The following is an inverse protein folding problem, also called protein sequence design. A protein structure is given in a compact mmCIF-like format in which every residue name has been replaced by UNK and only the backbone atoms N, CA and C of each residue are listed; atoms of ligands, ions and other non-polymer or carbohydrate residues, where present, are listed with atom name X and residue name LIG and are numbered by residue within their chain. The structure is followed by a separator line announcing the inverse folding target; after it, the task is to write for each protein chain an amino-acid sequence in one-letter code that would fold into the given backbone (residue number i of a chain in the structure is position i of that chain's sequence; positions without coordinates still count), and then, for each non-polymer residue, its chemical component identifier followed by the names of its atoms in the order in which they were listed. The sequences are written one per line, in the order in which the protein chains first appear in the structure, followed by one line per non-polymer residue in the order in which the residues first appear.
data_IF_099064452622
#
_entry.id   IF_099064452622
#
_cell.length_a   1.000
_cell.length_b   1.000
_cell.length_c   1.000
_cell.angle_alpha   90.00
_cell.angle_beta   90.00
_cell.angle_gamma   90.00
#
_symmetry.space_group_name_H-M   'P 1'
#
loop_
_entity.id
_entity.type
_entity.pdbx_description
1 polymer ?
#
# COMPACT_ATOMS: atom_id res chain seq x y z
N UNK A 1 3.21 2.62 20.11
CA UNK A 1 3.11 2.46 18.17
C UNK A 1 2.51 3.95 18.34
N UNK A 2 3.68 4.44 17.57
CA UNK A 2 3.58 6.14 16.51
C UNK A 2 3.56 5.88 15.12
N UNK A 3 3.04 7.14 14.69
CA UNK A 3 3.38 7.28 12.80
C UNK A 3 4.76 7.90 12.85
N UNK A 4 5.65 7.40 12.52
CA UNK A 4 7.47 7.21 11.91
C UNK A 4 7.15 8.83 10.68
N UNK A 5 7.61 9.53 10.93
CA UNK A 5 7.88 10.92 10.06
C UNK A 5 9.37 11.05 9.49
N UNK A 6 9.78 10.30 8.07
CA UNK A 6 10.90 10.65 7.41
C UNK A 6 10.77 11.94 6.71
N UNK A 7 11.38 13.01 6.53
CA UNK A 7 11.76 13.63 5.87
C UNK A 7 13.21 14.08 4.94
N UNK A 8 13.17 13.96 4.27
CA UNK A 8 14.79 14.43 2.98
C UNK A 8 14.31 15.10 2.13
N UNK A 9 15.35 15.91 1.90
CA UNK A 9 15.16 16.23 0.13
C UNK A 9 15.70 14.90 -1.02
N UNK A 10 16.29 14.33 -0.56
CA UNK A 10 17.00 13.47 -1.67
C UNK A 10 15.95 11.46 -1.18
N UNK A 11 15.59 11.60 -2.07
CA UNK A 11 15.35 9.97 -2.38
C UNK A 11 15.88 8.91 -1.63
N UNK A 12 16.98 8.82 -2.22
CA UNK A 12 17.92 7.64 -1.74
C UNK A 12 18.24 7.85 -0.20
N UNK A 13 17.76 8.95 0.75
CA UNK A 13 18.00 9.06 1.95
C UNK A 13 17.47 8.50 2.84
N UNK A 14 15.65 8.64 1.93
CA UNK A 14 14.58 7.89 1.83
C UNK A 14 14.46 6.24 1.87
N UNK A 15 14.90 5.73 0.93
CA UNK A 15 15.34 4.48 1.06
C UNK A 15 15.78 4.22 1.64
N UNK A 16 16.83 4.86 1.57
CA UNK A 16 17.99 3.92 2.96
C UNK A 16 17.57 4.18 4.71
N UNK A 17 16.52 4.99 4.81
CA UNK A 17 15.92 5.22 5.67
C UNK A 17 14.79 3.75 6.36
N UNK A 18 14.03 3.57 5.14
CA UNK A 18 13.05 2.56 4.72
C UNK A 18 13.79 1.28 5.19
N UNK A 19 14.63 1.15 4.49
CA UNK A 19 16.01 -0.17 4.55
C UNK A 19 16.43 -0.37 5.74
N UNK A 20 16.69 0.72 6.65
CA UNK A 20 17.24 0.41 7.71
C UNK A 20 16.46 -0.01 8.81
N UNK A 21 14.87 0.47 8.68
CA UNK A 21 13.79 -0.20 9.17
C UNK A 21 13.45 -1.82 9.07
N UNK A 22 13.78 -1.82 8.04
CA UNK A 22 13.63 -3.47 7.30
C UNK A 22 14.46 -4.40 7.84
N UNK A 23 15.97 -3.92 8.20
CA UNK A 23 16.84 -5.03 8.21
C UNK A 23 17.04 -4.71 9.91
N UNK A 24 16.12 -4.62 10.64
CA UNK A 24 16.11 -4.21 12.07
C UNK A 24 15.84 -6.16 12.99
N UNK A 25 17.09 -7.06 13.27
CA UNK A 25 16.98 -8.48 13.59
C UNK A 25 15.14 -8.54 13.79
N UNK A 26 15.49 -9.50 13.38
CA UNK A 26 13.89 -10.58 13.90
C UNK A 26 14.06 -11.09 14.91
N UNK A 27 13.70 -10.70 15.65
CA UNK A 27 13.59 -11.65 17.24
C UNK A 27 12.82 -13.07 17.08
N UNK A 28 12.30 -13.39 15.91
CA UNK A 28 11.45 -15.15 15.43
C UNK A 28 11.95 -15.31 14.00
N UNK A 29 12.03 -16.13 13.67
CA UNK A 29 12.84 -16.75 12.61
C UNK A 29 11.55 -16.77 11.47
N UNK A 30 10.21 -17.06 11.79
CA UNK A 30 9.35 -16.67 11.05
C UNK A 30 8.64 -15.15 10.49
N UNK A 31 9.34 -14.06 11.47
CA UNK A 31 9.39 -13.25 11.31
C UNK A 31 9.88 -12.50 9.58
N UNK A 32 10.61 -12.99 9.14
CA UNK A 32 11.38 -12.71 7.88
C UNK A 32 10.65 -13.50 6.97
N UNK A 33 9.24 -13.83 7.53
CA UNK A 33 8.21 -14.16 6.30
C UNK A 33 7.11 -13.66 6.07
N UNK A 34 7.24 -12.30 6.80
CA UNK A 34 5.49 -11.16 6.89
C UNK A 34 5.69 -10.78 5.93
N UNK A 35 4.65 -10.84 5.08
CA UNK A 35 4.62 -9.62 3.87
C UNK A 35 4.29 -8.41 3.98
N UNK A 36 5.57 -7.42 3.66
CA UNK A 36 6.23 -5.91 3.69
C UNK A 36 5.11 -5.27 2.77
N UNK A 37 4.47 -4.18 3.90
CA UNK A 37 3.40 -3.42 2.88
C UNK A 37 3.97 -2.08 2.81
N UNK A 38 3.95 -1.67 0.93
CA UNK A 38 4.45 -0.72 0.88
C UNK A 38 3.29 0.44 0.01
N UNK A 39 3.20 1.51 0.20
CA UNK A 39 1.87 2.67 -0.10
C UNK A 39 2.86 3.33 -1.45
N UNK A 40 2.47 3.13 -2.43
CA UNK A 40 3.58 3.46 -3.82
C UNK A 40 2.32 4.25 -4.53
N UNK A 41 2.63 5.76 -4.79
CA UNK A 41 1.91 6.63 -5.71
C UNK A 41 1.52 5.96 -6.96
N UNK A 42 2.60 5.39 -7.60
CA UNK A 42 2.76 5.00 -9.30
C UNK A 42 3.35 3.23 -9.16
N UNK A 43 2.61 2.53 -10.44
CA UNK A 43 3.61 1.17 -10.47
C UNK A 43 5.50 1.83 -10.99
N UNK A 44 5.71 2.93 -11.76
CA UNK A 44 6.68 3.41 -11.65
C UNK A 44 7.85 3.15 -10.89
N UNK A 45 7.37 4.11 -9.72
CA UNK A 45 7.95 3.99 -7.93
C UNK A 45 8.00 2.67 -8.11
N UNK A 46 6.87 1.75 -7.77
CA UNK A 46 6.98 0.35 -6.94
C UNK A 46 8.17 -0.35 -7.65
N UNK A 47 7.70 -0.36 -9.30
CA UNK A 47 9.17 -0.95 -9.57
C UNK A 47 10.86 -0.51 -9.22
N UNK A 48 11.15 0.71 -9.39
CA UNK A 48 12.33 1.42 -9.25
C UNK A 48 12.75 0.90 -7.65
N UNK A 49 11.35 0.73 -6.90
CA UNK A 49 11.85 0.47 -4.67
C UNK A 49 12.09 -0.83 -5.24
N UNK A 50 11.10 -1.43 -5.91
CA UNK A 50 11.36 -3.63 -5.87
C UNK A 50 13.03 -3.59 -6.39
N UNK A 51 13.94 -2.71 -7.65
CA UNK A 51 14.84 -2.94 -7.98
C UNK A 51 15.71 -1.88 -7.08
N UNK A 52 15.86 -1.27 -6.58
CA UNK A 52 16.64 -0.51 -5.54
C UNK A 52 17.13 -1.57 -3.99
N UNK A 53 15.70 -2.21 -3.78
CA UNK A 53 15.87 -3.35 -2.58
C UNK A 53 16.38 -4.06 -3.02
N UNK A 54 16.05 -4.61 -4.33
CA UNK A 54 17.17 -5.84 -4.66
C UNK A 54 18.62 -5.99 -4.69
N UNK A 55 19.20 -4.61 -5.27
CA UNK A 55 20.35 -4.17 -5.51
C UNK A 55 21.47 -4.03 -3.47
N UNK A 56 20.23 -3.21 -2.79
CA UNK A 56 20.69 -3.57 -1.34
C UNK A 56 21.01 -4.07 -0.93
N UNK A 57 19.87 -5.50 -0.66
CA UNK A 57 19.47 -7.11 -0.22
C UNK A 57 20.24 -7.47 -0.57
N UNK A 58 21.13 -8.07 -2.11
CA UNK A 58 20.52 -8.94 -2.75
C UNK A 58 19.82 -9.44 -3.70
N UNK A 59 18.19 -8.99 -2.78
CA UNK A 59 16.93 -9.68 -2.99
C UNK A 59 15.75 -8.73 -2.54
N UNK A 60 14.83 -9.07 -3.50
CA UNK A 60 13.56 -8.31 -2.76
C UNK A 60 12.13 -9.52 -3.00
N UNK A 61 11.70 -9.60 -1.99
CA UNK A 61 10.86 -10.50 -1.88
C UNK A 61 9.50 -10.48 -1.09
N UNK A 62 8.66 -10.85 -0.82
CA UNK A 62 7.89 -10.72 -0.04
C UNK A 62 7.20 -9.42 0.34
N UNK A 63 7.16 -8.49 -0.99
CA UNK A 63 6.16 -7.13 -0.83
C UNK A 63 4.77 -7.04 -1.49
N UNK A 64 3.83 -6.59 -1.00
CA UNK A 64 2.60 -5.70 -1.00
C UNK A 64 2.43 -4.70 -1.45
N UNK A 65 2.73 -4.05 -2.40
CA UNK A 65 2.75 -2.87 -2.79
C UNK A 65 0.81 -2.33 -3.26
N UNK A 66 0.41 -1.21 -2.31
CA UNK A 66 -0.89 -1.00 -2.63
C UNK A 66 -0.44 0.87 -3.05
N UNK A 67 -0.84 0.76 -4.05
CA UNK A 67 -1.38 1.83 -5.09
C UNK A 67 -1.99 2.87 -4.48
N UNK A 68 -1.44 3.99 -4.48
CA UNK A 68 -1.99 5.04 -3.40
C UNK A 68 -2.54 4.69 -2.32
N UNK A 69 -2.54 6.10 -1.07
CA UNK A 69 -3.01 5.49 0.23
C UNK A 69 -4.64 4.62 0.07
N UNK A 70 -5.29 4.84 -0.85
CA UNK A 70 -6.69 4.60 -0.90
C UNK A 70 -7.07 3.14 -0.76
N UNK A 71 -5.72 2.62 -1.98
CA UNK A 71 -5.60 1.10 -1.68
C UNK A 71 -5.72 0.59 -0.80
N UNK A 72 -4.20 0.75 0.42
CA UNK A 72 -4.04 0.48 1.82
C UNK A 72 -5.19 0.83 2.74
N UNK A 73 -5.99 1.93 2.72
CA UNK A 73 -6.94 1.59 3.27
C UNK A 73 -8.23 0.59 3.30
N UNK A 74 -8.75 0.52 2.32
CA UNK A 74 -9.65 -0.43 1.91
C UNK A 74 -8.71 -1.89 2.44
N UNK A 75 -7.43 -1.88 2.16
CA UNK A 75 -6.89 -3.82 2.65
C UNK A 75 -7.20 -3.07 4.48
N UNK A 76 -6.94 -2.35 4.63
CA UNK A 76 -6.88 -1.94 6.55
C UNK A 76 -8.27 -2.59 6.96
N UNK A 77 -9.04 -1.65 6.33
CA UNK A 77 -10.56 -2.06 6.97
C UNK A 77 -10.73 -3.49 6.55
N UNK A 78 -10.35 -4.33 5.44
CA UNK A 78 -10.56 -5.50 5.38
C UNK A 78 -10.29 -6.44 6.77
N UNK A 79 -8.99 -5.95 6.90
CA UNK A 79 -8.35 -6.77 8.19
C UNK A 79 -9.00 -6.56 9.80
N UNK A 80 -9.22 -5.39 9.75
CA UNK A 80 -9.83 -4.90 10.82
C UNK A 80 -11.15 -5.40 11.17
N UNK A 81 -12.06 -4.90 9.91
CA UNK A 81 -13.81 -4.79 10.82
C UNK A 81 -14.00 -6.59 10.33
N UNK A 82 -14.64 -6.86 10.72
CA UNK A 82 -15.53 -7.85 11.28
C UNK A 82 -15.59 -8.56 10.05
N UNK A 83 -17.13 -7.86 9.57
CA UNK A 83 -17.81 -8.20 7.64
C UNK A 83 -16.95 -7.90 6.93
N UNK A 84 -16.15 -8.67 6.48
CA UNK A 84 -15.46 -8.38 5.45
C UNK A 84 -16.84 -8.04 3.93
N UNK A 85 -17.29 -8.80 3.98
CA UNK A 85 -18.28 -8.46 2.71
C UNK A 85 -19.15 -7.45 2.50
N UNK A 86 -19.34 -6.88 3.40
CA UNK A 86 -19.57 -5.14 3.59
C UNK A 86 -19.01 -4.39 3.30
N UNK A 87 -17.78 -4.71 3.82
CA UNK A 87 -16.46 -3.98 3.45
C UNK A 87 -15.82 -3.97 1.98
N UNK A 88 -15.97 -5.10 1.31
CA UNK A 88 -15.56 -5.37 -0.50
C UNK A 88 -16.65 -4.78 -1.21
N UNK A 89 -18.01 -4.51 -0.77
CA UNK A 89 -19.66 -3.96 -1.52
C UNK A 89 -19.33 -2.76 -1.54
N UNK A 90 -18.83 -1.84 -0.40
CA UNK A 90 -18.67 -0.71 0.03
C UNK A 90 -17.32 0.00 -0.84
N UNK A 91 -16.41 -0.68 -1.23
CA UNK A 91 -15.46 -0.14 -1.92
C UNK A 91 -15.97 -0.06 -3.68
N UNK A 92 -17.09 1.12 -3.94
CA UNK A 92 -17.62 1.05 -4.91
C UNK A 92 -16.53 2.00 -6.28
N UNK A 93 -16.09 1.23 -7.05
CA UNK A 93 -15.47 2.46 -8.37
C UNK A 93 -16.20 3.64 -8.58
N UNK A 94 -15.44 5.03 -8.67
CA UNK A 94 -15.96 6.26 -9.55
C UNK A 94 -16.91 5.96 -10.47
N UNK A 95 -16.32 4.96 -11.42
CA UNK A 95 -17.04 4.48 -12.63
C UNK A 95 -18.61 4.25 -12.67
N UNK A 96 -18.36 3.14 -11.35
CA UNK A 96 -19.98 2.85 -11.36
C UNK A 96 -20.91 4.15 -10.93
N UNK A 97 -20.30 4.62 -9.53
CA UNK A 97 -21.38 5.68 -9.16
C UNK A 97 -21.45 6.79 -10.06
N UNK A 98 -20.55 6.56 -10.71
CA UNK A 98 -20.91 8.06 -12.03
C UNK A 98 -22.55 7.09 -12.71
N UNK A 99 -22.13 6.10 -13.52
CA UNK A 99 -23.23 5.30 -14.09
C UNK A 99 -24.50 5.47 -13.14
N UNK A 100 -24.36 5.49 -12.21
CA UNK A 100 -25.65 4.77 -10.50
C UNK A 100 -26.17 6.53 -10.86
N UNK A 101 -24.96 7.74 -10.49
CA UNK A 101 -25.82 8.74 -10.66
C UNK A 101 -26.47 9.71 -12.12
N UNK A 102 -25.95 9.11 -13.34
CA UNK A 102 -26.45 9.18 -14.72
C UNK A 102 -27.49 8.07 -14.46
N UNK A 103 -28.09 7.11 -14.15
CA UNK A 103 -29.51 6.79 -14.47
C UNK A 103 -30.31 7.09 -13.24
N UNK A 104 -29.78 7.73 -12.17
CA UNK A 104 -30.66 8.20 -11.06
C UNK A 104 -30.99 9.79 -11.40
N UNK A 105 -30.32 10.72 -12.15
CA UNK A 105 -30.96 11.86 -12.63
C UNK A 105 -31.57 12.11 -14.23
N UNK A 106 -31.04 10.90 -14.59
CA UNK A 106 -31.64 10.68 -16.32
C UNK A 106 -33.19 10.71 -16.68
N UNK A 107 -34.33 10.89 -15.29
CA UNK A 107 -35.57 11.26 -15.82
C UNK A 107 -36.23 12.80 -15.17
N UNK A 108 -34.81 13.26 -15.38
CA UNK A 108 -34.80 15.15 -15.01
C UNK A 108 -33.90 15.77 -16.22
N UNK A 109 -32.95 15.29 -16.88
CA UNK A 109 -32.04 15.36 -17.89
C UNK A 109 -32.98 15.45 -19.50
#
# INVERSE_FOLDING_TARGET
MGIHVIQSQRIDVLVHGVLSTLGQPAVHPLEVLKTQHFVVPTPAIEQWLTQKMAEEQGISANQLFHQRIRGFQWYAYQQVLADKDKVRKANIPRLIMKWRGYQALGPFI
#
